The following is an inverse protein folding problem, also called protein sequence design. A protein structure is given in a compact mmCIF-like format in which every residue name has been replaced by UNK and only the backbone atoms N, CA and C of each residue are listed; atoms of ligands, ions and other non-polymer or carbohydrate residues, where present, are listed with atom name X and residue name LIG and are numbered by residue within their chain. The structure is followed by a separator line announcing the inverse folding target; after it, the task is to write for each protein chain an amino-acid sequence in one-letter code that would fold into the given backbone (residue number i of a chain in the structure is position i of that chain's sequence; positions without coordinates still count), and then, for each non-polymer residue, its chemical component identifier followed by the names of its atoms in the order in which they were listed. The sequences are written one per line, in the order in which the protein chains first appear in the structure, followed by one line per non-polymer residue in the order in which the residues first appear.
data_IF_398733447132
#
_entry.id   IF_398733447132
#
_cell.length_a   1.000
_cell.length_b   1.000
_cell.length_c   1.000
_cell.angle_alpha   90.00
_cell.angle_beta   90.00
_cell.angle_gamma   90.00
#
_symmetry.space_group_name_H-M   'P 1'
#
loop_
_entity.id
_entity.type
_entity.pdbx_description
1 polymer ?
#
# COMPACT_ATOMS: atom_id res chain seq x y z
N UNK A 1 24.02 -23.67 10.12
CA UNK A 1 23.14 -23.88 9.65
C UNK A 1 21.87 -22.88 9.61
N UNK A 2 21.39 -22.41 8.20
CA UNK A 2 21.02 -21.23 7.95
C UNK A 2 19.48 -21.45 8.26
N UNK A 3 19.01 -20.70 9.24
CA UNK A 3 17.36 -20.29 9.36
C UNK A 3 16.92 -19.84 8.10
N UNK A 4 15.88 -20.79 7.12
CA UNK A 4 15.21 -20.19 6.37
C UNK A 4 14.71 -18.98 6.27
N UNK A 5 14.60 -17.69 6.81
CA UNK A 5 13.73 -16.52 6.84
C UNK A 5 12.80 -16.67 5.41
N UNK A 6 11.68 -17.37 5.73
CA UNK A 6 10.56 -17.42 4.81
C UNK A 6 10.10 -16.00 4.79
N UNK A 7 10.11 -16.14 2.77
CA UNK A 7 9.19 -14.99 2.18
C UNK A 7 7.87 -14.29 3.41
N UNK A 8 7.86 -13.65 3.83
CA UNK A 8 6.46 -13.01 4.71
C UNK A 8 5.63 -12.90 3.46
N UNK A 9 4.93 -13.67 3.13
CA UNK A 9 3.34 -13.70 2.14
C UNK A 9 2.73 -12.81 3.45
N UNK A 10 1.96 -11.50 3.32
CA UNK A 10 0.89 -11.38 4.27
C UNK A 10 -0.43 -11.19 3.46
N UNK A 11 -1.31 -12.41 3.72
CA UNK A 11 -2.51 -12.77 3.60
C UNK A 11 -3.63 -11.70 3.40
N UNK A 12 -3.83 -11.10 2.53
CA UNK A 12 -4.83 -10.50 2.28
C UNK A 12 -6.33 -10.66 3.58
N UNK A 13 -6.76 -10.07 4.28
CA UNK A 13 -7.55 -10.38 4.90
C UNK A 13 -8.97 -10.22 3.98
N UNK A 14 -10.03 -11.17 3.74
CA UNK A 14 -11.40 -10.69 3.66
C UNK A 14 -12.20 -9.71 4.16
N UNK A 15 -12.36 -8.41 3.66
CA UNK A 15 -12.91 -7.28 4.82
C UNK A 15 -13.85 -7.81 5.71
N UNK A 16 -13.83 -7.94 6.79
CA UNK A 16 -14.53 -8.11 7.94
C UNK A 16 -15.01 -6.68 8.26
N UNK A 17 -16.73 -6.35 7.34
CA UNK A 17 -17.38 -5.38 7.53
C UNK A 17 -17.93 -4.66 9.29
N UNK A 18 -17.13 -4.29 9.90
CA UNK A 18 -17.98 -3.85 11.72
C UNK A 18 -18.34 -2.62 11.45
N UNK A 19 -19.40 -2.77 11.59
CA UNK A 19 -20.72 -1.50 11.66
C UNK A 19 -20.49 -0.70 12.87
N UNK A 20 -19.72 0.12 12.87
CA UNK A 20 -19.57 1.14 13.90
C UNK A 20 -21.03 2.39 13.92
N UNK A 21 -22.01 1.67 14.26
CA UNK A 21 -23.33 2.29 14.35
C UNK A 21 -22.56 3.50 15.92
N UNK A 22 -22.40 4.85 15.78
CA UNK A 22 -22.40 5.58 16.87
C UNK A 22 -22.82 6.91 16.22
N UNK A 23 -23.78 7.32 16.37
CA UNK A 23 -24.80 8.37 16.66
C UNK A 23 -23.87 9.47 17.61
N UNK A 24 -23.39 10.81 17.19
CA UNK A 24 -23.16 12.16 17.97
C UNK A 24 -23.48 13.24 16.94
N UNK A 25 -24.94 13.82 17.80
CA UNK A 25 -25.22 15.14 17.45
C UNK A 25 -24.24 16.19 17.82
N UNK A 26 -23.73 17.13 16.61
CA UNK A 26 -23.53 18.38 16.78
C UNK A 26 -24.10 19.75 15.75
N UNK A 27 -24.50 20.18 16.14
CA UNK A 27 -25.18 21.64 15.88
C UNK A 27 -24.18 22.30 16.00
N UNK A 28 -24.48 22.71 14.39
CA UNK A 28 -24.08 24.49 13.75
C UNK A 28 -22.93 25.44 14.54
N UNK A 29 -22.33 25.60 13.13
CA UNK A 29 -21.80 27.27 13.31
C UNK A 29 -21.44 27.18 11.78
N UNK A 30 -22.36 27.72 10.82
CA UNK A 30 -21.75 28.19 9.60
C UNK A 30 -20.86 29.26 9.48
N UNK A 31 -19.82 29.54 8.86
CA UNK A 31 -18.66 30.55 8.05
C UNK A 31 -17.71 30.03 7.24
N UNK A 32 -18.14 30.07 6.07
CA UNK A 32 -17.03 30.51 5.23
C UNK A 32 -15.84 29.83 5.33
N UNK A 33 -15.80 28.11 4.46
CA UNK A 33 -14.21 27.95 3.93
C UNK A 33 -14.98 27.06 2.31
N UNK A 34 -14.98 28.16 1.34
CA UNK A 34 -14.92 27.25 0.00
C UNK A 34 -13.65 27.34 -0.12
N UNK A 35 -12.36 26.42 -0.05
CA UNK A 35 -11.49 25.73 -0.86
C UNK A 35 -11.52 24.58 -1.24
N UNK A 36 -11.66 24.35 -2.69
CA UNK A 36 -11.35 23.22 -3.27
C UNK A 36 -11.23 21.60 -2.81
N UNK A 37 -11.94 20.93 -3.54
CA UNK A 37 -11.66 19.54 -4.07
C UNK A 37 -10.75 18.55 -3.70
N UNK A 38 -11.46 18.11 -4.11
CA UNK A 38 -10.92 15.97 -3.97
C UNK A 38 -9.29 16.13 -3.82
N UNK A 39 -9.49 15.00 -2.76
CA UNK A 39 -8.57 14.08 -3.19
C UNK A 39 -9.28 12.65 -2.03
N UNK A 40 -9.93 12.56 -3.16
CA UNK A 40 -10.37 10.55 -2.52
C UNK A 40 -9.85 10.27 -3.40
N UNK A 41 -9.34 8.70 -3.16
CA UNK A 41 -8.99 7.66 -3.46
C UNK A 41 -7.24 7.84 -4.23
N UNK A 42 -6.48 8.18 -3.33
CA UNK A 42 -5.37 6.49 -3.20
C UNK A 42 -4.86 6.45 -1.55
N UNK A 43 -5.04 5.44 -1.35
CA UNK A 43 -4.88 4.69 0.21
C UNK A 43 -3.44 4.59 -0.10
N UNK A 44 -2.75 5.40 0.72
CA UNK A 44 -1.36 5.86 0.60
C UNK A 44 -1.05 5.35 2.50
N UNK A 45 -1.15 3.86 2.71
CA UNK A 45 -1.53 3.06 3.78
C UNK A 45 0.22 3.25 4.64
N UNK A 46 1.07 2.61 4.13
CA UNK A 46 2.16 2.81 5.16
C UNK A 46 3.20 4.13 4.52
N UNK A 47 1.93 5.30 3.98
CA UNK A 47 2.65 6.45 3.25
C UNK A 47 4.10 6.15 2.43
N UNK A 48 4.26 5.36 2.29
CA UNK A 48 5.46 4.87 0.87
C UNK A 48 5.35 6.34 -0.11
N UNK A 49 4.72 6.83 -0.35
CA UNK A 49 4.92 8.12 -1.12
C UNK A 49 5.07 9.23 -0.86
N UNK A 50 5.75 9.27 0.57
CA UNK A 50 6.81 10.57 1.36
C UNK A 50 7.91 10.21 1.14
N UNK A 51 8.36 9.18 0.81
CA UNK A 51 10.03 8.88 0.42
C UNK A 51 10.20 9.60 -0.99
N UNK A 52 10.88 10.94 -0.67
CA UNK A 52 10.96 11.41 -2.04
C UNK A 52 12.52 11.26 -2.72
N UNK A 53 12.23 10.90 -3.77
CA UNK A 53 13.41 11.00 -4.72
C UNK A 53 14.68 12.20 -4.71
N UNK A 54 15.77 11.89 -4.43
CA UNK A 54 16.76 12.59 -4.39
C UNK A 54 17.09 13.40 -5.98
N UNK A 55 16.88 11.98 -6.85
CA UNK A 55 17.35 12.22 -8.01
C UNK A 55 16.34 12.60 -9.09
N UNK A 56 15.38 13.44 -8.65
CA UNK A 56 14.11 14.25 -9.70
C UNK A 56 13.32 13.25 -10.23
N UNK A 57 13.63 11.55 -10.13
CA UNK A 57 12.76 10.85 -10.60
C UNK A 57 11.81 10.38 -10.65
N UNK A 58 10.86 10.28 -8.98
CA UNK A 58 9.47 10.53 -8.89
C UNK A 58 8.97 11.41 -7.86
N UNK A 59 7.68 12.15 -8.09
CA UNK A 59 6.98 12.68 -7.39
C UNK A 59 5.76 11.86 -6.33
N UNK A 60 5.19 12.09 -5.47
CA UNK A 60 4.08 11.04 -4.70
C UNK A 60 2.86 11.10 -5.76
N UNK A 61 2.74 11.64 -6.56
CA UNK A 61 1.73 11.47 -7.67
C UNK A 61 2.06 9.54 -8.78
N UNK A 62 3.28 9.93 -9.22
CA UNK A 62 3.75 8.95 -9.94
C UNK A 62 3.54 7.32 -9.68
N UNK A 63 3.12 7.39 -7.80
CA UNK A 63 2.89 5.86 -7.32
C UNK A 63 1.71 6.01 -7.33
N UNK A 64 0.45 6.46 -7.78
CA UNK A 64 -0.87 6.46 -7.77
C UNK A 64 -0.83 4.84 -8.78
N UNK A 65 -1.46 4.05 -8.71
CA UNK A 65 -2.54 2.80 -9.34
C UNK A 65 -0.85 1.70 -9.46
N UNK A 66 0.19 1.91 -8.86
CA UNK A 66 1.28 1.10 -9.29
C UNK A 66 2.00 1.03 -8.08
N UNK A 67 2.27 -0.31 -8.07
CA UNK A 67 3.05 -1.30 -7.06
C UNK A 67 4.80 -0.66 -6.81
N UNK A 68 5.37 -0.89 -5.99
CA UNK A 68 6.66 -0.23 -5.13
C UNK A 68 7.09 -1.53 -4.72
N UNK A 69 8.75 -1.06 -5.08
CA UNK A 69 9.51 -2.52 -4.46
C UNK A 69 10.72 -1.57 -3.60
N UNK A 70 10.16 -1.34 -2.10
CA UNK A 70 11.14 -0.16 -1.80
C UNK A 70 12.12 -0.81 -0.58
N UNK A 71 13.38 -0.54 -1.07
CA UNK A 71 14.83 -1.29 -1.04
C UNK A 71 15.53 -0.12 -0.19
N UNK A 72 15.30 -0.70 1.69
CA UNK A 72 16.89 -0.08 2.20
C UNK A 72 18.49 -0.58 2.06
N UNK A 73 19.41 0.79 1.23
CA UNK A 73 19.71 0.39 0.25
C UNK A 73 21.43 0.74 1.51
N UNK A 74 23.07 0.08 1.17
CA UNK A 74 23.51 1.10 1.45
C UNK A 74 24.86 0.50 0.95
N UNK A 75 26.25 1.84 0.43
CA UNK A 75 27.32 1.57 -0.34
C UNK A 75 28.39 0.85 -0.19
N UNK A 76 28.61 0.30 1.04
CA UNK A 76 29.22 -0.28 1.49
C UNK A 76 29.21 -1.61 1.99
N UNK A 77 27.80 -2.18 1.59
CA UNK A 77 27.28 -3.65 2.40
C UNK A 77 27.48 -4.56 1.67
N UNK A 78 27.95 -5.67 1.88
CA UNK A 78 28.04 -6.95 1.16
C UNK A 78 26.92 -7.62 -0.22
N UNK A 79 26.20 -7.03 0.28
CA UNK A 79 24.48 -7.15 -0.63
C UNK A 79 24.61 -5.87 -1.95
N UNK A 80 25.71 -5.03 -1.74
CA UNK A 80 25.75 -4.10 -2.84
C UNK A 80 25.89 -4.50 -4.62
N UNK A 81 26.15 -5.42 -4.52
CA UNK A 81 25.83 -6.64 -5.59
C UNK A 81 24.44 -6.27 -6.25
N UNK A 82 23.59 -6.26 -5.56
CA UNK A 82 22.00 -6.98 -5.84
C UNK A 82 21.56 -6.01 -6.14
N UNK A 83 22.17 -4.29 -6.66
CA UNK A 83 21.60 -3.33 -7.27
C UNK A 83 21.76 -3.44 -8.44
N UNK A 84 22.24 -4.41 -9.18
CA UNK A 84 22.25 -4.86 -10.72
C UNK A 84 20.77 -5.26 -11.24
N UNK A 85 20.74 -6.60 -10.32
CA UNK A 85 19.59 -7.29 -10.42
C UNK A 85 18.20 -6.10 -10.07
N UNK A 86 18.17 -4.98 -9.09
CA UNK A 86 17.42 -4.41 -8.57
C UNK A 86 17.07 -3.60 -10.56
N UNK A 87 18.18 -3.30 -10.95
CA UNK A 87 18.19 -2.40 -11.98
C UNK A 87 17.31 -2.92 -12.92
N UNK A 88 17.87 -4.65 -13.23
CA UNK A 88 16.99 -5.55 -14.50
C UNK A 88 15.53 -5.51 -14.03
N UNK A 89 15.05 -5.69 -12.87
CA UNK A 89 14.00 -5.68 -12.36
C UNK A 89 13.22 -4.42 -12.76
N UNK A 90 13.63 -3.13 -12.34
CA UNK A 90 13.40 -1.73 -13.12
C UNK A 90 13.06 -1.69 -14.43
N UNK A 91 14.18 -2.30 -15.42
CA UNK A 91 13.91 -2.08 -16.76
C UNK A 91 13.00 -3.30 -17.30
N UNK A 92 12.74 -4.30 -16.74
CA UNK A 92 11.97 -5.17 -17.15
C UNK A 92 10.34 -4.55 -16.89
N UNK A 93 10.11 -4.10 -15.79
CA UNK A 93 8.60 -3.86 -14.79
C UNK A 93 8.18 -2.45 -14.96
N UNK A 94 8.82 -1.76 -14.79
CA UNK A 94 8.72 -0.36 -14.87
C UNK A 94 7.59 0.14 -15.86
N UNK A 95 7.46 0.18 -16.94
CA UNK A 95 6.67 -0.05 -17.74
C UNK A 95 5.32 -0.41 -17.54
N UNK A 96 5.37 -2.05 -16.66
CA UNK A 96 4.09 -2.27 -16.26
C UNK A 96 3.39 -1.85 -15.07
N UNK A 97 4.07 -0.53 -14.41
CA UNK A 97 3.85 -0.45 -13.42
C UNK A 97 4.52 -0.41 -11.83
N UNK A 98 5.80 -1.11 -12.22
CA UNK A 98 6.35 -1.25 -10.76
C UNK A 98 7.60 -0.29 -11.00
N UNK A 99 7.55 0.43 -9.25
CA UNK A 99 8.32 1.55 -9.20
C UNK A 99 9.11 0.88 -8.24
N UNK A 100 10.83 0.57 -8.26
CA UNK A 100 12.50 0.46 -7.84
C UNK A 100 12.72 1.94 -7.00
N UNK A 101 12.96 1.32 -5.87
CA UNK A 101 13.08 3.06 -4.88
C UNK A 101 14.10 2.29 -3.71
N UNK A 102 15.45 3.01 -4.14
CA UNK A 102 16.29 2.86 -3.10
C UNK A 102 16.24 3.85 -1.86
N UNK A 103 16.57 3.30 -0.63
CA UNK A 103 16.70 4.14 0.43
C UNK A 103 17.76 4.11 0.82
N UNK A 104 18.71 5.01 0.97
CA UNK A 104 20.23 4.80 1.14
C UNK A 104 20.43 5.06 2.93
N UNK A 105 21.16 4.53 3.76
CA UNK A 105 20.56 4.35 5.18
C UNK A 105 22.06 3.85 5.41
N UNK A 106 22.33 4.79 7.08
CA UNK A 106 23.59 4.50 7.69
C UNK A 106 23.19 3.90 9.31
N UNK A 107 21.60 3.16 9.21
CA UNK A 107 21.60 2.78 10.11
C UNK A 107 22.10 1.30 10.76
N UNK A 108 22.71 0.73 9.44
CA UNK A 108 22.84 -0.72 10.09
C UNK A 108 24.35 -0.58 9.81
N UNK A 109 24.90 -0.89 10.64
CA UNK A 109 26.82 -0.90 11.02
C UNK A 109 27.46 0.32 10.00
N UNK A 110 26.95 1.56 10.02
CA UNK A 110 27.45 2.54 9.59
C UNK A 110 27.99 2.08 8.03
N UNK A 111 27.42 1.89 7.18
CA UNK A 111 27.42 1.38 5.79
C UNK A 111 27.20 2.48 4.67
N UNK A 112 26.52 3.13 5.15
CA UNK A 112 26.39 5.07 4.26
C UNK A 112 26.63 6.15 4.82
N UNK A 113 28.59 6.40 5.17
CA UNK A 113 28.43 7.15 5.70
C UNK A 113 28.85 8.66 5.33
N UNK A 114 28.53 8.48 3.74
CA UNK A 114 28.79 9.16 2.37
C UNK A 114 28.04 10.49 2.48
N UNK A 115 28.29 11.18 1.68
CA UNK A 115 27.11 12.69 1.26
C UNK A 115 26.10 12.20 0.41
N UNK A 116 25.06 12.99 0.04
CA UNK A 116 23.95 12.13 -0.98
C UNK A 116 24.82 12.31 -2.23
N UNK A 117 25.53 13.41 -2.76
CA UNK A 117 26.29 13.38 -3.84
C UNK A 117 27.19 12.15 -4.13
N UNK A 118 28.19 11.70 -3.54
CA UNK A 118 28.92 10.68 -3.48
C UNK A 118 28.14 8.95 -3.30
N UNK A 119 26.95 9.56 -2.60
CA UNK A 119 25.56 8.19 -2.98
C UNK A 119 25.49 8.15 -4.64
N UNK A 120 24.86 9.17 -4.96
CA UNK A 120 24.52 9.43 -6.17
C UNK A 120 25.63 8.73 -7.14
N UNK A 121 26.76 9.47 -6.99
CA UNK A 121 27.50 8.86 -7.67
C UNK A 121 27.98 7.46 -8.08
N UNK A 122 28.40 6.85 -6.70
CA UNK A 122 28.62 5.13 -6.40
C UNK A 122 27.44 4.63 -7.32
N UNK A 123 26.41 5.12 -7.18
CA UNK A 123 24.93 4.12 -7.82
C UNK A 123 24.81 4.31 -9.19
N UNK A 124 25.02 5.48 -9.39
CA UNK A 124 25.65 6.00 -11.26
C UNK A 124 26.40 5.08 -11.58
N UNK A 125 27.39 4.82 -10.90
CA UNK A 125 28.29 3.66 -11.15
C UNK A 125 28.35 2.20 -11.12
N UNK A 126 27.23 2.08 -10.67
CA UNK A 126 26.68 0.45 -10.74
C UNK A 126 25.46 0.57 -11.69
N UNK A 127 25.23 1.62 -12.33
CA UNK A 127 24.35 1.38 -13.55
C UNK A 127 22.75 1.61 -13.31
N UNK A 128 22.63 2.30 -12.25
CA UNK A 128 21.52 2.23 -11.42
C UNK A 128 20.39 3.46 -11.91
N UNK A 129 19.85 3.79 -12.93
CA UNK A 129 18.89 4.31 -12.87
C UNK A 129 17.44 4.62 -12.45
N UNK A 130 16.78 3.73 -11.51
CA UNK A 130 15.56 3.97 -10.91
C UNK A 130 16.19 4.58 -9.91
N UNK A 131 14.88 5.03 -9.00
CA UNK A 131 14.84 6.49 -7.86
C UNK A 131 15.91 6.22 -6.74
N UNK A 132 16.51 7.50 -6.79
CA UNK A 132 17.05 6.33 -5.29
C UNK A 132 16.16 8.17 -4.38
N UNK A 133 16.21 7.80 -3.46
CA UNK A 133 15.83 8.48 -2.45
C UNK A 133 17.10 9.66 -1.42
N UNK A 134 16.63 10.28 -0.59
CA UNK A 134 17.47 11.26 0.40
C UNK A 134 18.09 9.69 0.87
N UNK A 135 19.12 10.09 1.47
CA UNK A 135 19.80 9.34 2.81
C UNK A 135 19.12 9.20 3.89
N UNK A 136 18.35 8.47 4.61
CA UNK A 136 16.94 8.21 4.99
C UNK A 136 17.51 7.39 6.48
N UNK A 137 16.91 7.48 7.86
CA UNK A 137 17.07 7.04 9.10
C UNK A 137 15.63 5.73 8.83
N UNK A 138 16.16 4.83 8.89
CA UNK A 138 15.35 3.40 7.99
C UNK A 138 14.53 2.44 9.68
N UNK A 139 15.40 3.13 10.38
CA UNK A 139 15.33 1.97 11.89
C UNK A 139 15.78 2.84 13.39
N UNK A 140 15.24 2.69 13.97
CA UNK A 140 14.65 3.29 15.46
C UNK A 140 13.86 4.27 15.29
N UNK A 141 13.82 5.58 16.66
CA UNK A 141 13.10 6.15 16.69
C UNK A 141 12.82 7.93 16.02
N UNK A 142 14.17 7.36 14.94
CA UNK A 142 14.35 8.65 13.94
C UNK A 142 13.95 7.76 12.42
N UNK A 143 13.13 6.65 12.44
CA UNK A 143 12.81 6.17 11.22
C UNK A 143 11.79 6.63 10.40
N UNK A 144 12.15 7.21 9.34
CA UNK A 144 10.97 7.52 8.34
C UNK A 144 9.18 7.16 8.63
N UNK A 145 8.36 7.63 8.52
CA UNK A 145 7.00 7.14 8.92
C UNK A 145 6.91 6.11 7.95
N UNK A 146 7.05 5.56 6.91
CA UNK A 146 6.83 4.33 6.25
C UNK A 146 7.55 3.36 6.63
N UNK A 147 8.55 3.58 7.24
CA UNK A 147 9.52 2.02 7.89
C UNK A 147 8.46 1.99 9.78
N UNK A 148 8.50 3.08 10.34
CA UNK A 148 7.38 2.85 11.71
C UNK A 148 6.03 2.69 11.11
N UNK A 149 5.52 2.39 10.32
CA UNK A 149 4.11 2.43 9.94
C UNK A 149 4.32 0.78 9.46
N UNK A 150 5.32 0.14 9.00
CA UNK A 150 5.40 -1.07 8.85
C UNK A 150 5.36 -2.01 10.05
N UNK A 151 6.53 -1.11 11.17
CA UNK A 151 6.50 -1.95 12.63
C UNK A 151 5.61 -1.91 13.33
N UNK A 152 4.46 -0.63 13.17
CA UNK A 152 3.01 -0.34 13.86
C UNK A 152 2.53 -1.47 13.59
N UNK A 153 2.07 -1.42 12.27
CA UNK A 153 0.59 -2.42 11.52
C UNK A 153 1.18 -3.93 12.13
N UNK A 154 2.44 -4.16 11.28
CA UNK A 154 2.55 -5.97 10.99
C UNK A 154 3.59 -6.50 12.41
N UNK A 155 4.63 -5.66 12.40
CA UNK A 155 5.25 -6.05 13.69
C UNK A 155 7.15 -5.35 13.30
N UNK A 156 8.00 -5.17 14.36
CA UNK A 156 9.27 -4.80 14.21
C UNK A 156 10.00 -5.99 13.78
N UNK A 157 9.78 -6.91 13.48
CA UNK A 157 10.42 -8.01 12.67
C UNK A 157 10.48 -8.26 11.26
N UNK A 158 9.10 -7.54 10.76
CA UNK A 158 8.80 -7.05 9.58
C UNK A 158 9.76 -5.50 8.82
N UNK A 159 9.99 -4.98 9.60
CA UNK A 159 10.68 -3.44 9.16
C UNK A 159 11.88 -3.69 9.50
N UNK A 160 12.56 -2.82 8.45
CA UNK A 160 14.16 -3.00 8.10
C UNK A 160 14.62 -3.59 9.59
N UNK A 161 15.75 -4.66 9.33
CA UNK A 161 16.61 -5.29 10.14
C UNK A 161 17.96 -5.41 9.71
N UNK A 162 18.49 -5.66 8.38
CA UNK A 162 19.55 -5.04 7.61
C UNK A 162 19.45 -4.30 6.55
N UNK A 163 20.87 -3.73 5.85
CA UNK A 163 20.69 -3.19 4.67
C UNK A 163 20.29 -4.58 3.61
N UNK A 164 19.41 -4.08 2.45
CA UNK A 164 19.13 -4.56 1.47
C UNK A 164 17.40 -5.76 1.90
N UNK A 165 17.05 -5.58 2.79
CA UNK A 165 15.77 -5.98 3.09
C UNK A 165 14.61 -5.28 2.12
N UNK A 166 13.80 -6.25 1.67
CA UNK A 166 13.07 -5.52 0.41
C UNK A 166 11.69 -5.36 0.69
N UNK A 167 10.85 -4.37 0.72
CA UNK A 167 9.50 -3.94 0.44
C UNK A 167 8.51 -3.28 -0.54
N UNK A 168 7.54 -4.72 -0.92
CA UNK A 168 6.95 -5.02 -2.09
C UNK A 168 5.45 -4.35 -1.13
N UNK A 169 5.38 -3.15 -1.74
CA UNK A 169 3.98 -2.37 -2.03
C UNK A 169 2.94 -2.76 -2.38
N UNK A 170 2.00 -2.91 -2.40
CA UNK A 170 0.66 -2.65 -3.85
C UNK A 170 0.45 -1.35 -4.11
N UNK A 171 -0.81 -1.11 -5.04
CA UNK A 171 -1.32 0.20 -5.38
C UNK A 171 -2.31 0.68 -4.53
N UNK A 172 -2.51 0.19 -3.29
CA UNK A 172 -3.11 0.79 -2.41
C UNK A 172 -2.08 1.41 -1.17
N UNK A 173 -0.85 1.29 -1.40
CA UNK A 173 0.03 1.50 -0.54
C UNK A 173 0.09 0.63 0.32
N UNK A 174 -0.27 -0.46 0.49
CA UNK A 174 -0.32 -1.69 1.61
C UNK A 174 1.36 -2.88 1.39
N UNK A 175 1.26 -3.23 2.28
CA UNK A 175 2.41 -4.49 1.95
C UNK A 175 1.60 -5.72 1.36
N UNK A 176 2.52 -5.90 0.63
CA UNK A 176 2.18 -7.43 -0.54
C UNK A 176 3.14 -8.16 0.41
N UNK A 177 4.66 -8.30 0.07
CA UNK A 177 5.31 -8.62 0.82
C UNK A 177 6.94 -8.56 1.19
N UNK A 178 7.34 -9.33 2.30
CA UNK A 178 9.19 -8.52 2.59
C UNK A 178 10.17 -9.59 2.14
N UNK A 179 10.87 -9.37 1.55
CA UNK A 179 12.27 -10.02 1.37
C UNK A 179 13.50 -9.25 2.01
N UNK A 180 13.91 -10.63 2.94
CA UNK A 180 15.20 -10.57 3.73
C UNK A 180 16.72 -10.12 2.98
N UNK A 181 17.36 -9.13 2.74
CA UNK A 181 18.56 -8.89 2.43
C UNK A 181 19.56 -9.93 1.66
N UNK A 182 19.43 -11.07 2.33
CA UNK A 182 20.03 -12.59 1.78
C UNK A 182 19.15 -13.28 0.36
N UNK A 183 18.20 -12.83 0.26
CA UNK A 183 17.49 -13.21 -0.99
C UNK A 183 17.17 -12.03 -2.50
N UNK A 184 18.16 -12.61 -3.27
CA UNK A 184 18.85 -12.16 -4.30
C UNK A 184 17.24 -11.86 -5.28
N UNK A 185 17.29 -10.42 -5.92
CA UNK A 185 16.30 -9.88 -6.73
C UNK A 185 15.63 -10.17 -7.85
N UNK A 186 16.05 -11.41 -8.19
CA UNK A 186 16.03 -12.40 -9.09
C UNK A 186 15.33 -13.64 -9.41
N UNK A 187 15.55 -13.60 -8.17
CA UNK A 187 14.70 -15.47 -7.87
C UNK A 187 13.56 -15.65 -8.23
N UNK A 188 12.94 -16.71 -8.39
CA UNK A 188 11.54 -16.79 -8.78
C UNK A 188 10.25 -16.65 -8.11
N UNK A 189 10.56 -16.72 -6.27
CA UNK A 189 9.45 -16.17 -5.45
C UNK A 189 9.50 -14.71 -5.43
N UNK A 190 10.68 -13.47 -5.76
CA UNK A 190 10.56 -12.33 -5.88
C UNK A 190 9.70 -12.00 -7.36
N UNK A 191 9.93 -12.52 -8.45
CA UNK A 191 9.34 -12.11 -9.54
C UNK A 191 8.30 -12.59 -9.39
N UNK A 192 7.83 -13.68 -9.03
CA UNK A 192 6.14 -13.99 -9.06
C UNK A 192 5.25 -12.80 -7.94
N UNK A 193 5.98 -12.91 -7.04
CA UNK A 193 4.93 -11.66 -6.22
C UNK A 193 5.45 -10.50 -7.00
N UNK A 194 6.62 -10.39 -7.48
CA UNK A 194 5.92 -8.78 -8.73
C UNK A 194 5.19 -8.83 -9.60
N UNK A 195 5.08 -10.03 -10.41
CA UNK A 195 4.04 -10.46 -11.51
C UNK A 195 2.76 -10.55 -11.15
N UNK A 196 2.55 -11.41 -9.61
CA UNK A 196 1.12 -11.12 -9.31
C UNK A 196 0.52 -9.91 -8.77
N UNK A 197 1.28 -9.18 -7.99
CA UNK A 197 0.97 -7.65 -7.43
C UNK A 197 0.89 -6.67 -8.53
N UNK A 198 1.23 -6.83 -10.42
CA UNK A 198 1.21 -5.78 -11.14
C UNK A 198 -0.31 -6.80 -11.87
N UNK A 199 -0.17 -7.84 -12.10
CA UNK A 199 -1.81 -8.08 -12.38
C UNK A 199 -3.03 -7.80 -11.40
N UNK A 200 -2.49 -7.64 -10.05
CA UNK A 200 -3.38 -6.96 -9.49
C UNK A 200 -3.45 -4.98 -9.63
N UNK A 201 -2.96 -4.67 -10.40
CA UNK A 201 -3.04 -2.97 -10.61
C UNK A 201 -4.40 -2.53 -11.30
N UNK A 202 -5.21 -1.36 -10.83
CA UNK A 202 -6.06 -1.19 -11.79
C UNK A 202 -5.54 -1.21 -13.27
N UNK A 203 -6.87 -1.75 -14.12
CA UNK A 203 -6.36 -1.83 -15.62
C UNK A 203 -7.52 -0.56 -16.07
N UNK A 204 -6.98 0.30 -17.23
CA UNK A 204 -7.69 1.01 -17.92
C UNK A 204 -8.11 2.45 -17.36
N UNK A 205 -7.54 3.14 -16.23
CA UNK A 205 -7.50 4.42 -15.73
C UNK A 205 -6.66 5.28 -16.90
N UNK A 206 -7.53 5.96 -17.43
CA UNK A 206 -6.27 7.34 -18.54
C UNK A 206 -6.31 8.30 -16.93
N UNK A 207 -5.13 8.54 -17.24
CA UNK A 207 -4.65 10.06 -15.97
C UNK A 207 -5.84 10.93 -16.38
N UNK A 208 -6.53 10.94 -14.47
CA UNK A 208 -7.55 11.92 -15.02
C UNK A 208 -9.01 10.85 -14.41
N UNK A 209 -9.11 10.19 -14.61
CA UNK A 209 -10.34 9.71 -14.35
C UNK A 209 -10.16 9.13 -12.67
N UNK A 210 -11.10 9.77 -11.85
CA UNK A 210 -11.87 9.20 -10.72
C UNK A 210 -12.56 7.96 -10.93
N UNK A 211 -12.17 7.17 -10.45
CA UNK A 211 -13.53 5.70 -10.38
C UNK A 211 -15.06 6.42 -9.67
N UNK A 212 -15.82 6.22 -10.60
CA UNK A 212 -17.30 6.29 -10.37
C UNK A 212 -17.42 5.07 -9.78
N UNK A 213 -17.35 4.86 -8.54
CA UNK A 213 -18.52 3.48 -7.99
C UNK A 213 -19.83 3.53 -8.75
N UNK A 214 -19.89 2.59 -9.19
CA UNK A 214 -21.37 2.10 -10.33
C UNK A 214 -21.53 0.88 -9.25
N UNK A 215 -22.78 1.47 -7.71
CA UNK A 215 -23.19 0.83 -7.33
C UNK A 215 -24.45 1.00 -7.53
N UNK A 216 -25.33 -0.02 -8.42
CA UNK A 216 -26.24 -0.59 -9.28
C UNK A 216 -27.66 -0.85 -7.79
N UNK A 217 -28.31 0.33 -7.29
CA UNK A 217 -29.27 -0.35 -6.01
C UNK A 217 -30.74 -0.69 -6.60
N UNK A 218 -30.64 -2.14 -7.25
CA UNK A 218 -31.39 -2.35 -7.59
C UNK A 218 -32.45 -2.56 -6.31
N UNK A 219 -33.60 -1.26 -6.43
CA UNK A 219 -34.96 -1.35 -5.46
C UNK A 219 -35.84 -2.81 -6.12
N UNK A 220 -35.99 -3.66 -4.83
CA UNK A 220 -36.81 -4.65 -5.31
C UNK A 220 -38.26 -3.63 -4.51
N UNK A 221 -38.81 -3.71 -4.94
CA UNK A 221 -40.03 -3.20 -4.94
C UNK A 221 -41.09 -4.26 -4.15
N UNK A 222 -41.13 -4.33 -2.83
CA UNK A 222 -41.59 -5.11 -1.88
C UNK A 222 -43.25 -5.14 -2.14
N UNK A 223 -44.07 -5.86 -3.30
CA UNK A 223 -45.46 -5.80 -3.06
C UNK A 223 -46.12 -6.78 -1.90
N UNK A 224 -46.40 -5.92 -0.73
CA UNK A 224 -46.91 -6.86 0.02
C UNK A 224 -48.81 -6.57 -0.13
N UNK A 225 -49.42 -7.71 -1.16
CA UNK A 225 -50.45 -7.91 -1.11
C UNK A 225 -50.95 -9.21 0.24
N UNK A 226 -51.76 -8.74 1.07
CA UNK A 226 -52.18 -10.03 2.47
C UNK A 226 -53.59 -9.68 2.25
N UNK A 227 -53.78 -10.59 1.45
CA UNK A 227 -55.44 -11.29 1.43
C UNK A 227 -56.26 -11.16 2.09
N UNK A 228 -57.39 -10.99 1.65
CA UNK A 228 -59.04 -11.21 3.00
C UNK A 228 -58.74 -12.69 2.65
N UNK A 229 -59.70 -13.00 3.72
CA UNK A 229 -60.46 -13.80 4.16
C UNK A 229 -60.94 -14.05 5.63
N UNK A 230 -61.98 -14.15 6.45
CA UNK A 230 -62.78 -14.32 7.09
C UNK A 230 -63.86 -14.75 8.03
N UNK A 231 -64.72 -15.59 7.15
CA UNK A 231 -65.87 -16.38 7.32
C UNK A 231 -66.52 -15.98 8.67
N UNK A 232 -68.27 -15.30 8.21
CA UNK A 232 -69.42 -15.96 8.85
C UNK A 232 -69.56 -16.46 10.04
N UNK A 233 -70.70 -15.95 11.15
CA UNK A 233 -70.88 -16.80 12.03
C UNK A 233 -72.39 -16.58 12.52
N UNK A 234 -73.32 -16.84 12.57
CA UNK A 234 -74.27 -16.19 12.92
C UNK A 234 -74.93 -16.48 14.31
N UNK A 235 -75.30 -15.72 14.63
CA UNK A 235 -77.21 -15.75 15.39
C UNK A 235 -77.03 -16.55 16.66
N UNK A 236 -77.29 -15.87 17.91
CA UNK A 236 -77.91 -16.55 19.00
C UNK A 236 -78.34 -14.96 20.10
N UNK A 237 -79.53 -14.68 19.46
CA UNK A 237 -80.45 -14.18 20.53
C UNK A 237 -80.71 -14.41 22.09
N UNK A 238 -80.58 -13.91 22.72
CA UNK A 238 -81.88 -13.34 24.22
C UNK A 238 -81.66 -12.10 25.13
N UNK A 239 -82.96 -11.84 24.80
CA UNK A 239 -83.79 -10.64 25.53
C UNK A 239 -83.63 -11.26 27.13
N UNK A 240 -83.33 -9.90 28.07
CA UNK A 240 -84.07 -10.13 29.08
C UNK A 240 -84.11 -8.40 29.75
N UNK A 241 -85.19 -7.60 29.77
CA UNK A 241 -85.49 -6.78 30.46
C UNK A 241 -85.10 -5.32 30.18
#
# INVERSE_FOLDING_TARGET
MAASRRVLRLQRSPLLTARIQSLVSIKQSHENRCFSSATQGFSNVLQFATIQPSNGQLTPQDFRFKAALVVNTASKCGHAGQLKQLQALHEKYSEQGLIVVAVPSNDFAGQEPGKVDDILKRYADCGVTFAIAERTPVAGDKAHPFFKKIADKYSTSVAPTWNFDKFLVDHRGDMRAVFPNDTEPLVTEVIAEIEEVLEDLPRGIEPGQELEDEYDYEEEDSDDESDEEGEDGEDNNRRYK
#
